data_IF_889130156967
#
_entry.id   IF_889130156967
#
_cell.length_a   1.000
_cell.length_b   1.000
_cell.length_c   1.000
_cell.angle_alpha   90.00
_cell.angle_beta   90.00
_cell.angle_gamma   90.00
#
_symmetry.space_group_name_H-M   'P 1'
#
loop_
_entity.id
_entity.type
_entity.pdbx_description
1 polymer ?
#
# COMPACT_ATOMS: atom_id res chain seq x y z
N UNK A 1 5.82 -12.41 5.35
CA UNK A 1 5.19 -12.31 6.65
C UNK A 1 5.31 -11.52 7.10
N UNK A 2 4.72 -10.06 7.58
CA UNK A 2 4.67 -9.08 8.05
C UNK A 2 5.25 -9.14 9.67
N UNK A 3 5.18 -9.60 10.54
CA UNK A 3 5.35 -10.12 11.27
C UNK A 3 7.02 -9.76 11.68
N UNK A 4 7.61 -8.64 12.49
CA UNK A 4 8.91 -8.69 12.90
C UNK A 4 9.39 -8.26 11.27
N UNK A 5 8.77 -7.85 10.08
CA UNK A 5 9.47 -7.25 8.86
C UNK A 5 9.54 -5.74 9.19
N UNK A 6 11.01 -5.56 8.30
CA UNK A 6 11.28 -4.06 8.12
C UNK A 6 10.68 -3.71 6.68
N UNK A 7 10.21 -2.40 7.50
CA UNK A 7 8.86 -1.88 6.30
C UNK A 7 9.32 -0.05 6.14
N UNK A 8 10.12 0.30 5.08
CA UNK A 8 9.70 1.77 5.16
C UNK A 8 8.86 2.29 3.93
N UNK A 9 8.07 3.12 4.99
CA UNK A 9 7.00 4.42 4.53
C UNK A 9 7.38 5.38 3.74
N UNK A 10 7.54 5.47 2.65
CA UNK A 10 8.06 6.92 1.66
C UNK A 10 6.99 7.51 1.53
N UNK A 11 6.86 8.92 2.83
CA UNK A 11 5.59 9.70 2.25
C UNK A 11 4.89 9.96 3.87
N UNK A 12 4.34 11.13 4.38
CA UNK A 12 4.29 11.17 5.77
C UNK A 12 2.90 12.34 5.62
N UNK A 13 1.88 11.82 4.31
CA UNK A 13 0.58 12.31 4.21
C UNK A 13 -0.32 12.45 5.43
N UNK A 14 -1.23 12.93 5.57
CA UNK A 14 -2.35 12.22 6.70
C UNK A 14 -3.26 11.26 6.00
N UNK A 15 -3.32 10.99 4.66
CA UNK A 15 -3.93 10.14 3.88
C UNK A 15 -3.71 8.78 3.18
N UNK A 16 -2.04 8.73 3.66
CA UNK A 16 -1.66 7.41 3.40
C UNK A 16 -0.50 7.49 4.10
N UNK A 17 0.54 7.90 4.15
CA UNK A 17 2.10 7.32 4.93
C UNK A 17 1.45 7.64 6.16
N UNK A 18 1.16 8.60 7.18
CA UNK A 18 0.99 8.48 8.31
C UNK A 18 0.23 7.46 8.97
N UNK A 19 -1.12 7.23 8.88
CA UNK A 19 -2.03 6.10 9.43
C UNK A 19 -1.62 4.52 9.03
N UNK A 20 -0.69 4.86 7.61
CA UNK A 20 -0.05 3.22 6.99
C UNK A 20 0.85 2.92 8.23
N UNK A 21 1.89 3.98 8.62
CA UNK A 21 2.52 3.77 9.60
C UNK A 21 2.02 2.87 10.85
N UNK A 22 1.13 3.70 11.45
CA UNK A 22 0.40 3.52 12.31
C UNK A 22 -0.31 1.78 12.53
N UNK A 23 -0.78 1.79 11.31
CA UNK A 23 -1.52 0.27 11.21
C UNK A 23 -0.76 -0.61 11.17
N UNK A 24 0.69 -0.52 10.23
CA UNK A 24 1.67 -1.70 10.44
C UNK A 24 2.21 -1.79 11.52
N UNK A 25 2.65 -1.03 12.58
CA UNK A 25 3.21 -0.99 13.79
C UNK A 25 2.26 -1.58 14.95
N UNK A 26 0.88 -1.75 15.05
CA UNK A 26 0.01 -2.54 15.60
C UNK A 26 0.45 -4.22 16.23
N UNK A 27 0.00 -4.73 17.06
CA UNK A 27 0.45 -5.92 17.59
C UNK A 27 -0.96 -6.94 16.97
N UNK A 28 -0.96 -7.06 15.85
CA UNK A 28 -1.96 -7.84 14.87
C UNK A 28 -1.51 -8.52 14.40
N UNK A 29 -1.79 -9.58 14.32
CA UNK A 29 -0.79 -11.06 13.39
C UNK A 29 -1.05 -10.18 11.62
N UNK A 30 -2.06 -9.41 11.29
CA UNK A 30 -1.77 -8.70 9.87
C UNK A 30 -1.21 -7.61 9.81
N UNK A 31 -0.45 -7.13 11.24
CA UNK A 31 0.56 -6.16 11.08
C UNK A 31 1.94 -6.47 12.21
N UNK A 32 2.38 -5.58 12.86
CA UNK A 32 3.47 -6.09 13.84
C UNK A 32 4.59 -5.64 13.28
N UNK A 33 4.88 -4.94 12.48
CA UNK A 33 6.02 -4.69 11.65
C UNK A 33 6.59 -4.01 12.26
N UNK A 34 8.43 -3.16 11.97
CA UNK A 34 8.92 -2.68 12.57
C UNK A 34 9.03 -1.81 11.32
N UNK A 35 8.25 -0.47 11.28
CA UNK A 35 8.15 0.99 10.31
C UNK A 35 9.14 1.94 10.57
N UNK A 36 9.76 2.09 9.36
CA UNK A 36 10.32 3.49 9.30
C UNK A 36 9.54 4.71 8.46
N UNK A 37 9.18 5.64 8.83
CA UNK A 37 8.62 6.64 8.28
C UNK A 37 9.48 7.60 7.24
N UNK A 38 9.43 7.67 6.65
CA UNK A 38 10.51 8.56 5.41
C UNK A 38 9.74 9.47 4.53
N UNK A 39 11.04 10.30 4.84
CA UNK A 39 10.50 12.09 4.18
C UNK A 39 11.23 12.98 3.34
N UNK A 40 10.64 13.59 2.96
CA UNK A 40 11.84 14.91 1.86
C UNK A 40 13.12 15.25 2.61
N UNK A 41 12.98 15.10 3.71
CA UNK A 41 14.32 15.66 4.59
C UNK A 41 15.11 14.62 5.68
N UNK A 42 15.14 13.39 5.50
CA UNK A 42 15.77 12.15 5.29
C UNK A 42 17.08 12.34 4.68
N UNK A 43 17.77 12.31 5.57
CA UNK A 43 19.18 12.88 4.69
C UNK A 43 20.06 11.25 3.55
N UNK A 44 19.68 10.29 4.19
CA UNK A 44 19.87 9.01 3.50
C UNK A 44 18.65 8.20 3.24
N UNK A 45 18.25 8.43 2.80
CA UNK A 45 16.81 7.82 2.07
C UNK A 45 17.19 6.54 1.71
N UNK A 46 18.31 6.73 0.45
CA UNK A 46 18.43 5.07 -0.18
C UNK A 46 18.61 4.26 0.84
N UNK A 47 19.61 4.13 1.94
CA UNK A 47 19.92 3.36 3.13
C UNK A 47 18.62 2.52 3.30
N UNK A 48 18.20 2.86 4.19
CA UNK A 48 16.89 2.96 4.70
C UNK A 48 16.17 1.83 3.83
N UNK A 49 15.99 1.94 2.14
CA UNK A 49 14.99 1.76 1.04
C UNK A 49 15.44 -0.04 1.03
N UNK A 50 17.37 -0.02 0.99
CA UNK A 50 18.38 -0.88 0.64
C UNK A 50 17.96 -1.85 1.78
N UNK A 51 17.13 -1.02 2.99
CA UNK A 51 17.53 -2.41 4.54
C UNK A 51 15.95 -2.73 4.64
N UNK A 52 14.81 -1.86 3.65
CA UNK A 52 13.83 -2.71 4.06
C UNK A 52 13.73 -4.02 3.25
N UNK A 53 12.88 -4.72 3.89
CA UNK A 53 11.67 -5.94 3.12
C UNK A 53 10.50 -5.79 2.41
N UNK A 54 9.79 -4.76 2.79
CA UNK A 54 9.06 -3.91 2.61
C UNK A 54 8.79 -2.40 2.10
N UNK A 55 8.83 -1.79 0.89
CA UNK A 55 8.72 -0.36 0.56
C UNK A 55 7.13 0.04 -0.31
N UNK A 56 6.91 0.71 0.60
CA UNK A 56 5.60 1.52 0.17
C UNK A 56 6.02 3.10 -0.31
N UNK A 57 5.85 3.18 -1.49
CA UNK A 57 5.70 4.81 -1.87
C UNK A 57 5.02 5.91 -2.13
N UNK A 58 4.23 6.98 -1.23
CA UNK A 58 3.50 7.57 -1.44
C UNK A 58 3.59 8.85 -1.58
N UNK A 59 4.47 9.39 -2.42
CA UNK A 59 5.06 10.62 -1.94
C UNK A 59 4.58 11.66 -3.20
N UNK A 60 3.96 11.19 -4.97
CA UNK A 60 3.58 11.73 -5.98
C UNK A 60 4.47 12.26 -6.44
N UNK A 61 5.49 11.74 -6.59
CA UNK A 61 6.91 11.83 -7.61
C UNK A 61 7.15 10.92 -8.41
N UNK A 62 6.65 10.80 -10.41
CA UNK A 62 7.36 9.92 -10.73
C UNK A 62 8.56 9.27 -10.85
N UNK A 63 8.38 8.21 -10.99
CA UNK A 63 9.91 6.82 -11.09
C UNK A 63 10.77 7.36 -9.96
N UNK A 64 10.75 8.13 -9.03
CA UNK A 64 11.61 8.57 -7.70
C UNK A 64 12.49 7.31 -6.83
N UNK A 65 11.64 6.09 -6.49
CA UNK A 65 12.55 4.99 -6.45
C UNK A 65 12.50 3.79 -7.43
N UNK A 66 13.71 3.72 -7.66
CA UNK A 66 14.48 2.71 -8.44
C UNK A 66 14.76 1.48 -7.59
N UNK A 67 14.77 0.59 -8.77
CA UNK A 67 15.36 -1.26 -8.33
C UNK A 67 16.95 -1.06 -7.70
N UNK A 68 17.60 0.06 -7.91
CA UNK A 68 19.16 0.51 -7.21
C UNK A 68 18.61 0.04 -6.04
N UNK A 69 17.98 1.11 -5.31
CA UNK A 69 17.37 2.05 -3.86
C UNK A 69 16.37 0.90 -3.00
N UNK A 70 16.09 -0.62 -3.64
CA UNK A 70 15.55 -1.83 -2.91
C UNK A 70 16.23 -2.49 -2.86
N UNK A 71 15.89 -3.68 -1.45
CA UNK A 71 16.41 -5.01 -1.25
C UNK A 71 16.30 -5.89 -2.09
N UNK A 72 17.09 -6.73 -2.73
CA UNK A 72 16.79 -7.98 -3.64
C UNK A 72 15.81 -8.58 -2.80
N UNK A 73 14.97 -8.61 -3.45
CA UNK A 73 13.71 -9.40 -2.91
C UNK A 73 12.00 -8.71 -1.67
N UNK A 74 12.73 -7.61 -2.05
CA UNK A 74 11.79 -6.70 -1.37
C UNK A 74 10.18 -6.97 -1.66
N UNK A 75 9.63 -6.95 -1.19
CA UNK A 75 7.74 -6.40 -1.83
C UNK A 75 7.90 -4.65 -1.89
N UNK A 76 6.95 -4.35 -2.88
CA UNK A 76 7.59 -2.86 -3.36
C UNK A 76 5.71 -2.28 -3.58
N UNK A 77 5.35 -1.20 -2.95
CA UNK A 77 3.92 -0.92 -3.23
C UNK A 77 3.96 0.04 -3.57
N UNK A 78 2.89 0.53 -4.26
CA UNK A 78 3.54 1.89 -5.14
C UNK A 78 1.99 2.39 -5.07
N UNK A 79 1.56 3.79 -3.92
CA UNK A 79 0.73 4.42 -4.40
C UNK A 79 0.56 5.47 -5.24
N UNK A 80 1.59 6.03 -5.87
CA UNK A 80 2.05 7.24 -6.31
C UNK A 80 0.67 6.82 -7.78
N UNK A 81 -0.34 8.31 -8.04
CA UNK A 81 -0.59 7.78 -9.29
C UNK A 81 -0.12 10.20 -10.15
N UNK A 82 0.80 9.36 -11.03
CA UNK A 82 1.40 10.78 -11.63
C UNK A 82 1.03 10.59 -13.02
N UNK A 83 0.71 12.11 -13.73
CA UNK A 83 0.65 12.33 -14.97
C UNK A 83 2.00 12.92 -15.84
N UNK A 84 2.41 12.08 -16.58
CA UNK A 84 3.95 11.71 -17.43
C UNK A 84 3.38 12.78 -19.00
N UNK A 85 3.82 13.67 -19.86
CA UNK A 85 3.47 14.27 -20.70
C UNK A 85 4.08 12.39 -21.77
N UNK A 86 3.35 12.46 -22.76
CA UNK A 86 3.42 11.22 -23.70
C UNK A 86 2.50 11.18 -25.10
N UNK A 87 3.11 12.27 -26.42
CA UNK A 87 2.49 12.53 -27.37
C UNK A 87 2.25 10.87 -28.13
N UNK A 88 2.72 9.83 -27.76
CA UNK A 88 2.15 8.43 -28.19
C UNK A 88 0.63 7.89 -27.80
N UNK A 89 0.24 8.70 -26.57
CA UNK A 89 -1.19 7.95 -25.63
C UNK A 89 -1.73 9.22 -26.33
N UNK A 90 -3.03 8.62 -26.77
CA UNK A 90 -4.08 9.42 -27.26
C UNK A 90 -4.44 10.34 -26.27
N UNK A 91 -4.56 9.96 -25.15
CA UNK A 91 -4.50 11.04 -24.20
C UNK A 91 -3.55 12.47 -24.03
N UNK A 92 -2.74 12.15 -24.68
CA UNK A 92 -1.17 13.21 -23.96
C UNK A 92 -0.35 13.08 -22.92
N UNK A 93 -0.69 12.11 -22.46
CA UNK A 93 -0.07 11.65 -21.03
C UNK A 93 -0.28 10.08 -21.00
N UNK A 94 0.47 9.58 -20.47
CA UNK A 94 0.59 8.28 -19.28
C UNK A 94 0.78 8.38 -17.73
N UNK A 95 0.30 7.29 -17.25
CA UNK A 95 -0.31 7.07 -15.58
C UNK A 95 1.46 6.49 -15.26
N UNK A 96 1.99 6.80 -13.95
CA UNK A 96 2.91 5.98 -13.55
C UNK A 96 2.93 6.17 -11.84
N UNK A 97 3.75 5.38 -11.90
CA UNK A 97 3.54 5.53 -10.04
C UNK A 97 5.05 5.79 -9.55
N UNK A 98 5.31 5.97 -8.71
CA UNK A 98 6.08 6.56 -7.73
C UNK A 98 7.81 5.72 -7.58
N UNK A 99 7.12 4.14 -8.54
CA UNK A 99 8.01 3.10 -8.70
C UNK A 99 8.91 3.38 -9.59
N UNK A 100 10.02 2.86 -10.31
CA UNK A 100 10.62 2.94 -11.90
C UNK A 100 10.37 1.85 -11.97
N UNK A 101 8.71 0.99 -12.72
CA UNK A 101 8.19 -0.14 -12.56
C UNK A 101 9.58 -1.15 -13.21
N UNK A 102 10.47 -0.35 -14.53
CA UNK A 102 11.10 -1.53 -15.00
C UNK A 102 12.07 -2.20 -13.93
N UNK A 103 12.68 -1.41 -13.35
CA UNK A 103 13.93 -2.03 -12.31
C UNK A 103 13.48 -2.53 -11.18
N UNK A 104 12.59 -1.96 -10.93
CA UNK A 104 11.96 -2.43 -9.30
C UNK A 104 10.96 -3.68 -9.70
N UNK A 105 10.20 -4.26 -11.07
CA UNK A 105 9.76 -5.51 -10.91
C UNK A 105 10.69 -6.46 -11.35
N UNK A 106 12.23 -6.18 -11.35
CA UNK A 106 12.63 -7.31 -11.71
C UNK A 106 13.76 -7.70 -10.78
N UNK A 107 13.34 -6.87 -9.42
CA UNK A 107 13.97 -7.18 -8.61
C UNK A 107 13.42 -7.74 -7.20
N UNK A 108 12.20 -6.82 -7.44
CA UNK A 108 11.10 -7.46 -5.97
C UNK A 108 10.51 -8.92 -6.13
N UNK A 109 10.78 -9.15 -5.14
CA UNK A 109 9.70 -10.71 -4.77
C UNK A 109 8.07 -10.40 -5.51
N UNK A 110 7.53 -9.23 -5.40
CA UNK A 110 6.32 -8.42 -5.54
C UNK A 110 6.44 -7.09 -5.76
N UNK A 111 5.69 -6.50 -7.10
CA UNK A 111 5.44 -5.09 -6.90
C UNK A 111 3.99 -4.69 -7.23
N UNK A 112 3.53 -4.09 -7.21
CA UNK A 112 1.92 -3.29 -7.05
C UNK A 112 2.28 -2.47 -8.65
N UNK A 113 1.53 -2.85 -9.92
CA UNK A 113 1.51 -1.84 -11.50
C UNK A 113 0.93 -0.64 -10.95
N UNK A 114 1.43 0.44 -11.93
CA UNK A 114 0.30 1.56 -11.95
C UNK A 114 0.56 2.09 -13.56
N UNK A 115 -0.69 1.93 -13.90
CA UNK A 115 -2.08 2.22 -13.17
C UNK A 115 -2.40 0.81 -13.11
N UNK A 116 -3.50 0.35 -11.94
CA UNK A 116 -4.23 -1.39 -11.80
C UNK A 116 -3.68 -2.01 -10.28
N UNK A 117 -2.96 -1.52 -10.01
CA UNK A 117 -2.41 -1.76 -8.10
C UNK A 117 -3.31 -1.11 -7.01
N UNK A 118 -2.79 0.13 -6.24
CA UNK A 118 -3.13 0.57 -5.21
C UNK A 118 -4.79 1.26 -5.27
N UNK A 119 -4.74 1.92 -6.55
CA UNK A 119 -5.81 2.62 -6.87
C UNK A 119 -7.31 1.87 -6.96
N UNK A 120 -7.40 0.41 -7.71
CA UNK A 120 -8.95 0.10 -7.41
C UNK A 120 -9.28 -0.46 -6.24
N UNK A 121 -7.99 -0.61 -4.98
CA UNK A 121 -7.82 -1.35 -3.86
C UNK A 121 -8.38 -0.43 -2.83
N UNK A 122 -8.51 1.42 -3.00
CA UNK A 122 -9.25 2.74 -2.37
C UNK A 122 -10.50 2.63 -2.79
N UNK A 123 -11.07 2.35 -3.59
CA UNK A 123 -12.91 2.08 -4.17
C UNK A 123 -13.30 1.02 -3.28
N UNK A 124 -12.48 -0.49 -3.50
CA UNK A 124 -12.91 -1.52 -3.07
C UNK A 124 -12.97 -1.33 -1.51
N UNK A 125 -12.06 -0.94 -0.75
CA UNK A 125 -12.36 -0.90 1.08
C UNK A 125 -13.25 0.33 1.14
N UNK A 126 -13.21 1.83 0.47
CA UNK A 126 -14.31 1.99 0.76
C UNK A 126 -15.79 1.89 0.89
N UNK A 127 -15.75 0.58 0.11
CA UNK A 127 -17.55 0.10 -0.07
C UNK A 127 -17.16 -1.13 1.09
N UNK A 128 -16.24 -1.34 1.57
CA UNK A 128 -15.93 -2.75 2.82
C UNK A 128 -16.33 -2.05 3.89
N UNK A 129 -15.74 -0.66 4.48
CA UNK A 129 -15.91 0.49 5.21
C UNK A 129 -17.56 0.86 5.71
N UNK A 130 -17.99 1.19 4.72
CA UNK A 130 -19.37 1.79 4.21
C UNK A 130 -20.39 0.45 4.63
N UNK A 131 -19.99 -0.82 4.29
CA UNK A 131 -20.89 -2.27 4.33
C UNK A 131 -20.46 -2.26 6.11
N UNK A 132 -19.36 -2.39 6.39
CA UNK A 132 -19.36 -2.51 8.12
C UNK A 132 -19.80 -1.85 9.06
N UNK A 133 -19.86 -0.32 8.85
CA UNK A 133 -20.45 0.83 9.23
C UNK A 133 -22.10 0.78 9.48
N UNK A 134 -22.69 0.33 8.30
CA UNK A 134 -24.04 -0.07 7.97
C UNK A 134 -24.33 -1.30 9.20
N UNK A 135 -23.51 -2.96 8.74
CA UNK A 135 -23.81 -4.06 9.05
C UNK A 135 -23.70 -3.90 10.85
N UNK A 136 -22.55 -2.78 11.67
CA UNK A 136 -22.68 -2.44 13.59
C UNK A 136 -23.73 -1.43 13.30
N UNK A 137 -24.47 -0.97 12.42
CA UNK A 137 -26.03 -0.48 13.05
C UNK A 137 -26.88 -1.23 13.28
N UNK A 138 -27.43 -1.56 14.06
CA UNK A 138 -29.17 -2.24 14.31
C UNK A 138 -29.83 -1.91 13.61
N UNK A 139 -29.94 -1.75 12.33
CA UNK A 139 -31.01 -0.95 11.55
C UNK A 139 -31.24 -1.25 9.78
N UNK A 140 -30.56 -2.76 10.28
CA UNK A 140 -30.93 -3.48 8.38
C UNK A 140 -31.14 -4.85 8.63
N UNK A 141 -32.45 -4.71 8.17
CA UNK A 141 -33.85 -5.38 7.68
C UNK A 141 -33.48 -6.95 7.55
N UNK A 142 -32.25 -7.44 7.01
CA UNK A 142 -31.76 -8.51 5.86
C UNK A 142 -31.06 -9.68 7.11
N UNK A 143 -30.08 -8.78 7.68
CA UNK A 143 -29.18 -10.29 8.75
C UNK A 143 -27.91 -9.77 7.58
N UNK A 144 -27.20 -10.40 8.21
CA UNK A 144 -25.27 -10.10 7.24
C UNK A 144 -25.02 -11.26 7.45
N UNK A 145 -25.07 -11.75 6.42
CA UNK A 145 -23.89 -13.18 6.50
C UNK A 145 -22.98 -12.88 6.57
N UNK A 146 -21.69 -12.93 7.68
CA UNK A 146 -20.44 -12.41 7.63
C UNK A 146 -19.60 -13.69 6.62
N UNK A 147 -19.86 -14.02 5.77
CA UNK A 147 -19.37 -15.01 5.16
C UNK A 147 -18.56 -14.12 3.77
N UNK A 148 -18.88 -13.36 3.10
CA UNK A 148 -18.65 -12.24 2.32
C UNK A 148 -17.66 -11.78 2.63
N UNK A 149 -17.58 -10.68 4.32
CA UNK A 149 -16.77 -10.04 4.86
C UNK A 149 -15.11 -11.12 5.17
N UNK A 150 -15.53 -12.01 5.75
CA UNK A 150 -14.65 -13.26 6.30
C UNK A 150 -13.72 -13.71 4.80
N UNK A 151 -14.64 -14.28 3.55
CA UNK A 151 -13.89 -14.14 2.36
C UNK A 151 -13.19 -13.00 2.27
N UNK A 152 -13.48 -11.87 2.10
CA UNK A 152 -12.82 -10.38 1.80
C UNK A 152 -11.19 -9.95 2.58
N UNK A 153 -11.73 -10.28 3.96
CA UNK A 153 -10.74 -9.91 4.98
C UNK A 153 -9.94 -11.08 5.42
N UNK A 154 -9.99 -12.42 4.52
CA UNK A 154 -9.49 -13.79 5.26
C UNK A 154 -9.50 -14.16 6.78
N UNK A 155 -10.32 -13.03 7.32
CA UNK A 155 -10.69 -13.50 8.47
C UNK A 155 -10.76 -14.90 9.22
N UNK A 156 -10.24 -15.52 9.71
CA UNK A 156 -10.79 -17.15 10.07
C UNK A 156 -11.43 -17.35 10.56
N UNK A 157 -12.43 -18.52 10.80
CA UNK A 157 -13.42 -18.05 11.35
C UNK A 157 -13.57 -18.22 12.87
N UNK A 158 -14.04 -18.02 13.65
CA UNK A 158 -13.62 -17.14 14.89
C UNK A 158 -13.14 -16.27 15.56
N UNK A 159 -12.19 -15.36 14.37
CA UNK A 159 -11.18 -14.58 15.03
C UNK A 159 -11.90 -13.00 15.33
N UNK A 160 -13.11 -12.98 14.49
CA UNK A 160 -13.90 -11.53 14.92
C UNK A 160 -13.49 -10.48 14.09
N UNK A 161 -14.61 -9.71 13.56
CA UNK A 161 -13.68 -8.80 12.33
C UNK A 161 -12.83 -7.90 13.53
N UNK A 162 -11.79 -7.26 12.92
CA UNK A 162 -10.78 -5.96 13.69
C UNK A 162 -11.27 -4.96 14.18
#
# INVERSE_FOLDING_TARGET
PLEGASVAVLGRSNIVGRPLSVLLSLKKPWANAAVTLLHSRVKDLKRHLKEADIVISAVGKPELVRGEDIKDGAVAVDVGINRVEDPTSPKGYRLVGDLHWDSVSKKASAATPVPGGVGPMTVAMLMVNTYLAAASSEDLPWGIEDDILNSILEVRPGEGLP
#
